data_IF_159006358492
#
_entry.id   IF_159006358492
#
_cell.length_a   1.000
_cell.length_b   1.000
_cell.length_c   1.000
_cell.angle_alpha   90.00
_cell.angle_beta   90.00
_cell.angle_gamma   90.00
#
_symmetry.space_group_name_H-M   'P 1'
#
loop_
_entity.id
_entity.type
_entity.pdbx_description
1 polymer ?
#
# COMPACT_ATOMS: atom_id res chain seq x y z
N UNK A 1 -16.24 -5.68 -40.89
CA UNK A 1 -14.88 -5.61 -39.72
C UNK A 1 -15.60 -5.05 -38.73
N UNK A 2 -15.90 -5.55 -37.75
CA UNK A 2 -16.13 -5.64 -36.38
C UNK A 2 -16.12 -4.32 -35.74
N UNK A 3 -17.39 -3.87 -35.52
CA UNK A 3 -16.92 -2.12 -34.29
C UNK A 3 -16.08 -3.04 -32.87
N UNK A 4 -15.53 -1.80 -32.44
CA UNK A 4 -15.32 -1.99 -30.83
C UNK A 4 -16.35 -1.84 -30.27
N UNK A 5 -16.67 -2.66 -29.13
CA UNK A 5 -17.63 -2.91 -28.24
C UNK A 5 -16.76 -1.98 -26.83
N UNK A 6 -18.37 -0.65 -26.85
CA UNK A 6 -17.73 0.10 -25.66
C UNK A 6 -17.95 -0.53 -24.48
N UNK A 7 -17.43 -0.29 -23.87
CA UNK A 7 -17.04 -1.54 -22.03
C UNK A 7 -16.16 -2.42 -21.74
N UNK A 8 -15.09 -2.16 -22.14
CA UNK A 8 -13.79 -1.91 -21.85
C UNK A 8 -13.93 -1.05 -20.69
N UNK A 9 -14.21 -1.06 -19.10
CA UNK A 9 -13.92 -0.25 -18.17
C UNK A 9 -12.62 -0.62 -18.49
N UNK A 10 -11.59 0.80 -18.35
CA UNK A 10 -10.34 0.70 -17.92
C UNK A 10 -10.67 1.01 -16.67
N UNK A 11 -9.92 -0.53 -15.96
CA UNK A 11 -9.22 -0.65 -14.15
C UNK A 11 -8.50 0.73 -13.94
N UNK A 12 -9.19 1.56 -13.03
CA UNK A 12 -8.32 2.36 -12.89
C UNK A 12 -7.68 2.13 -11.64
N UNK A 13 -7.05 1.08 -12.53
CA UNK A 13 -5.87 0.04 -11.34
C UNK A 13 -5.02 1.41 -11.05
N UNK A 14 -4.91 1.96 -9.83
CA UNK A 14 -4.48 2.69 -8.63
C UNK A 14 -3.04 2.19 -9.05
N UNK A 15 -2.08 2.96 -9.85
CA UNK A 15 -0.70 3.05 -9.81
C UNK A 15 -0.15 2.83 -8.42
N UNK A 16 0.16 2.15 -7.70
CA UNK A 16 0.17 1.73 -6.65
C UNK A 16 1.40 1.28 -6.69
N UNK A 17 2.44 2.14 -5.89
CA UNK A 17 3.88 2.17 -6.55
C UNK A 17 4.10 0.92 -5.78
N UNK A 18 5.07 0.06 -6.33
CA UNK A 18 5.36 -1.15 -5.87
C UNK A 18 6.41 -1.08 -5.29
N UNK A 19 6.53 -0.26 -4.47
CA UNK A 19 7.53 -0.33 -3.44
C UNK A 19 7.15 0.51 -2.25
N UNK A 20 7.87 -0.11 -1.03
CA UNK A 20 7.85 -0.61 0.11
C UNK A 20 7.97 0.88 1.07
N UNK A 21 7.40 1.90 1.63
CA UNK A 21 7.16 2.99 1.95
C UNK A 21 8.05 3.22 3.45
N UNK A 22 8.76 1.48 3.99
CA UNK A 22 9.37 1.13 4.81
C UNK A 22 10.79 1.51 4.57
N UNK A 23 11.27 0.79 3.45
CA UNK A 23 12.49 0.11 3.40
C UNK A 23 13.05 0.97 1.71
N UNK A 24 11.99 1.16 1.03
CA UNK A 24 11.90 2.00 -0.38
C UNK A 24 12.50 1.28 -1.37
N UNK A 25 12.26 -0.38 -1.31
CA UNK A 25 12.28 -1.04 -2.34
C UNK A 25 11.16 -1.73 -3.08
N UNK A 26 11.61 -2.83 -3.75
CA UNK A 26 10.15 -3.24 -4.57
C UNK A 26 10.19 -4.56 -4.01
N UNK A 27 7.77 -4.25 -3.31
CA UNK A 27 7.14 -5.20 -2.69
C UNK A 27 7.68 -6.87 -3.50
N UNK A 28 8.19 -6.66 -4.45
CA UNK A 28 8.42 -8.07 -5.17
C UNK A 28 10.11 -8.57 -4.32
N UNK A 29 11.12 -7.49 -4.15
CA UNK A 29 12.40 -7.92 -4.41
C UNK A 29 12.53 -7.65 -2.45
N UNK A 30 12.60 -8.11 -1.29
CA UNK A 30 12.87 -8.06 0.11
C UNK A 30 12.02 -8.67 0.95
N UNK A 31 12.49 -8.68 2.11
CA UNK A 31 11.67 -8.94 3.00
C UNK A 31 10.78 -8.11 3.87
N UNK A 32 9.61 -7.93 3.57
CA UNK A 32 8.22 -7.10 4.14
C UNK A 32 8.30 -7.34 5.60
N UNK A 33 7.93 -8.99 5.82
CA UNK A 33 7.81 -8.64 7.14
C UNK A 33 8.12 -8.13 8.23
N UNK A 34 9.22 -7.71 8.02
CA UNK A 34 9.75 -6.96 9.01
C UNK A 34 9.49 -5.58 9.31
N UNK A 35 8.86 -5.00 7.65
CA UNK A 35 8.62 -3.75 7.89
C UNK A 35 6.83 -3.57 7.94
N UNK A 36 6.35 -5.41 7.69
CA UNK A 36 5.14 -5.83 8.49
C UNK A 36 4.80 -4.84 10.00
N UNK A 37 5.63 -5.56 10.61
CA UNK A 37 5.78 -5.52 12.01
C UNK A 37 5.95 -3.97 12.03
N UNK A 38 7.04 -3.47 11.83
CA UNK A 38 7.81 -2.16 11.92
C UNK A 38 6.64 -1.01 11.64
N UNK A 39 5.89 -1.33 10.55
CA UNK A 39 4.47 -0.46 10.28
C UNK A 39 3.21 -0.62 11.39
N UNK A 40 3.16 -1.92 11.95
CA UNK A 40 2.23 -2.08 13.08
C UNK A 40 2.87 -1.16 14.37
N UNK A 41 3.74 -1.65 14.89
CA UNK A 41 4.58 -1.15 15.35
C UNK A 41 4.37 0.46 15.55
N UNK A 42 4.67 1.08 15.02
CA UNK A 42 4.50 2.84 14.34
C UNK A 42 2.84 3.07 14.62
N UNK A 43 2.25 2.53 14.08
CA UNK A 43 0.39 2.54 13.93
C UNK A 43 -0.19 2.39 15.22
N UNK A 44 0.11 1.41 15.86
CA UNK A 44 -0.02 1.59 17.64
C UNK A 44 0.70 2.56 18.48
N UNK A 45 1.80 2.85 17.82
CA UNK A 45 2.16 4.07 18.85
C UNK A 45 2.29 5.08 18.53
N UNK A 46 1.70 5.87 17.34
CA UNK A 46 0.34 6.62 16.81
C UNK A 46 -0.67 6.67 17.68
N UNK A 47 -1.38 5.58 17.37
CA UNK A 47 -2.85 5.39 18.16
C UNK A 47 -2.90 5.63 19.98
N UNK A 48 -2.06 5.20 20.60
CA UNK A 48 -1.57 5.14 22.12
C UNK A 48 -1.45 6.73 21.99
N UNK A 49 -0.90 7.55 21.68
CA UNK A 49 -0.37 8.68 21.71
C UNK A 49 -1.86 9.54 21.58
N UNK A 50 -2.98 9.19 20.65
CA UNK A 50 -3.53 9.79 19.90
C UNK A 50 -4.99 9.75 21.35
N UNK A 51 -4.90 8.39 21.78
CA UNK A 51 -5.89 8.24 22.85
C UNK A 51 -5.59 8.67 24.10
N UNK A 52 -4.22 9.25 24.28
CA UNK A 52 -3.67 9.91 25.75
C UNK A 52 -3.87 11.06 25.40
N UNK A 53 -4.55 11.78 24.18
CA UNK A 53 -4.51 13.37 24.15
C UNK A 53 -6.88 13.38 24.34
N UNK A 54 -7.06 12.46 25.35
CA UNK A 54 -8.40 12.76 25.72
C UNK A 54 -8.41 13.29 26.77
#
# INVERSE_FOLDING_TARGET
MTAPIPGKLKANCPDFPNICDICQKNRSRGNHDKCSKKRQALTAAQRARENNHE
#
